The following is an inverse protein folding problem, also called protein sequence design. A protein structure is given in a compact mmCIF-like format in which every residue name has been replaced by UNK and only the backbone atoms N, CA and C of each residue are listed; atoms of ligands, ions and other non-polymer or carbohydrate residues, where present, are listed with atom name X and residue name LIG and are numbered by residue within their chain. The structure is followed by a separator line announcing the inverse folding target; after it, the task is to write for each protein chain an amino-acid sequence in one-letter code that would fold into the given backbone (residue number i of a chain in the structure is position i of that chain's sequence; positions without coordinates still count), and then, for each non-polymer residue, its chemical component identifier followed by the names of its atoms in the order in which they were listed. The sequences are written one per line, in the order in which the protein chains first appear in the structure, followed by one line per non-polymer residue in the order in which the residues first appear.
data_IF_148602222720
#
_entry.id   IF_148602222720
#
_cell.length_a   1.000
_cell.length_b   1.000
_cell.length_c   1.000
_cell.angle_alpha   90.00
_cell.angle_beta   90.00
_cell.angle_gamma   90.00
#
_symmetry.space_group_name_H-M   'P 1'
#
loop_
_entity.id
_entity.type
_entity.pdbx_description
1 polymer ?
#
# COMPACT_ATOMS: atom_id res chain seq x y z
N UNK A 1 -2.03 -6.70 14.10
CA UNK A 1 -2.45 -4.96 13.36
C UNK A 1 -3.74 -5.16 12.86
N UNK A 2 -4.21 -4.19 13.02
CA UNK A 2 -5.48 -4.35 12.13
C UNK A 2 -6.09 -3.38 10.87
N UNK A 3 -6.69 -3.75 9.93
CA UNK A 3 -6.88 -3.02 8.40
C UNK A 3 -7.33 -1.70 9.51
N UNK A 4 -7.43 -0.31 8.54
CA UNK A 4 -7.20 0.75 9.11
C UNK A 4 -9.35 1.10 8.50
N UNK A 5 -8.92 0.34 6.82
CA UNK A 5 -10.19 0.36 6.15
C UNK A 5 -11.34 -0.51 6.96
N UNK A 6 -11.23 -1.77 7.02
CA UNK A 6 -12.74 -2.49 8.02
C UNK A 6 -12.21 -3.27 9.06
N UNK A 7 -11.10 -2.94 9.57
CA UNK A 7 -10.29 -3.57 10.96
C UNK A 7 -10.23 -4.68 10.86
N UNK A 8 -10.59 -5.43 9.94
CA UNK A 8 -9.88 -7.15 9.70
C UNK A 8 -8.37 -6.97 10.11
N UNK A 9 -7.79 -8.60 9.95
CA UNK A 9 -6.52 -8.73 9.92
C UNK A 9 -6.03 -8.69 8.95
N UNK A 10 -4.49 -8.56 9.04
CA UNK A 10 -3.88 -8.98 7.67
C UNK A 10 -3.32 -9.93 7.93
N UNK A 11 -3.19 -10.71 6.48
CA UNK A 11 -1.98 -11.80 6.31
C UNK A 11 -1.09 -11.58 5.74
N UNK A 12 0.12 -11.62 6.13
CA UNK A 12 1.54 -11.69 5.15
C UNK A 12 1.75 -12.68 4.15
N UNK A 13 1.83 -12.17 2.94
CA UNK A 13 1.47 -12.91 1.58
C UNK A 13 3.21 -12.24 0.49
N UNK A 14 3.87 -13.67 0.27
CA UNK A 14 4.86 -13.29 -0.84
C UNK A 14 4.40 -13.00 -1.77
N UNK A 15 4.48 -11.98 -2.74
CA UNK A 15 4.66 -12.13 -4.12
C UNK A 15 5.51 -12.33 -5.10
N UNK A 16 4.91 -12.14 -6.22
CA UNK A 16 5.83 -12.83 -7.05
C UNK A 16 7.01 -11.94 -7.43
N UNK A 17 6.95 -10.77 -6.81
CA UNK A 17 8.60 -10.00 -7.10
C UNK A 17 8.98 -9.97 -5.77
N UNK A 18 8.97 -11.08 -4.81
CA UNK A 18 10.08 -11.88 -3.84
C UNK A 18 9.65 -10.57 -2.84
N UNK A 19 9.00 -9.87 -2.79
CA UNK A 19 8.50 -8.95 -1.65
C UNK A 19 7.36 -9.42 -0.73
N UNK A 20 7.08 -9.64 0.61
CA UNK A 20 6.22 -9.80 1.84
C UNK A 20 5.61 -8.54 1.67
N UNK A 21 4.29 -8.84 1.54
CA UNK A 21 3.11 -7.89 1.98
C UNK A 21 2.02 -8.27 2.89
N UNK A 22 1.69 -7.52 3.33
CA UNK A 22 0.29 -7.64 4.48
C UNK A 22 -1.11 -7.48 3.96
N UNK A 23 -1.84 -8.51 3.26
CA UNK A 23 -3.09 -8.49 2.98
C UNK A 23 -4.14 -8.86 3.67
N UNK A 24 -5.14 -7.59 3.73
CA UNK A 24 -6.61 -7.54 4.91
C UNK A 24 -6.78 -8.59 4.49
N UNK A 25 -7.57 -9.90 5.45
CA UNK A 25 -8.33 -10.81 4.83
C UNK A 25 -10.10 -10.32 4.51
N UNK A 26 -10.21 -9.07 4.83
CA UNK A 26 -11.74 -8.70 4.69
C UNK A 26 -12.05 -7.96 3.36
N UNK A 27 -10.97 -6.28 2.93
CA UNK A 27 -11.39 -6.14 2.13
C UNK A 27 -10.31 -5.94 0.89
N UNK A 28 -9.25 -6.80 1.14
CA UNK A 28 -8.29 -7.27 0.20
C UNK A 28 -7.41 -6.20 0.10
N UNK A 29 -7.60 -5.04 0.50
CA UNK A 29 -6.78 -4.25 0.39
C UNK A 29 -5.01 -4.56 0.83
N UNK A 30 -3.93 -3.34 0.72
CA UNK A 30 -2.40 -4.31 1.19
C UNK A 30 -2.23 -2.89 2.09
N UNK A 31 -1.38 -3.37 3.05
CA UNK A 31 -0.40 -2.38 3.80
C UNK A 31 1.17 -3.04 3.30
N UNK A 32 1.64 -1.83 3.34
CA UNK A 32 3.01 -1.32 2.85
C UNK A 32 3.74 -1.06 4.03
N UNK A 33 4.53 -1.57 3.94
CA UNK A 33 5.98 -1.09 5.26
C UNK A 33 6.44 -0.11 4.30
N UNK A 34 7.59 0.65 5.19
CA UNK A 34 8.31 1.59 4.55
C UNK A 34 9.09 1.10 3.81
N UNK A 35 9.26 1.82 2.05
CA UNK A 35 10.37 1.10 1.42
C UNK A 35 9.73 -0.22 0.74
N UNK A 36 8.33 -0.86 1.00
CA UNK A 36 7.89 -1.57 0.22
C UNK A 36 7.86 -1.15 -0.85
N UNK A 37 6.92 -0.02 -1.17
CA UNK A 37 6.40 0.22 -2.44
C UNK A 37 7.64 0.31 -3.63
N UNK A 38 8.86 0.58 -3.04
CA UNK A 38 10.29 0.41 -3.83
C UNK A 38 10.30 -0.64 -5.12
N UNK A 39 9.37 -2.01 -4.66
CA UNK A 39 9.80 -3.41 -5.29
C UNK A 39 8.19 -3.58 -6.32
N UNK A 40 7.60 -2.22 -6.21
CA UNK A 40 6.75 -1.91 -7.04
C UNK A 40 6.26 -1.01 -8.12
N UNK A 41 7.67 -0.33 -8.09
CA UNK A 41 7.81 0.46 -9.10
C UNK A 41 9.15 0.52 -9.95
N UNK A 42 8.65 0.59 -11.41
CA UNK A 42 9.93 -0.07 -11.98
C UNK A 42 10.99 1.93 -12.27
N UNK A 43 10.18 2.64 -12.43
CA UNK A 43 10.86 3.91 -12.71
C UNK A 43 10.89 4.84 -11.50
N UNK A 44 11.97 4.82 -10.60
CA UNK A 44 12.20 4.96 -9.52
C UNK A 44 11.68 7.15 -9.48
N UNK A 45 12.32 7.20 -10.99
CA UNK A 45 11.75 8.87 -10.95
C UNK A 45 10.63 9.27 -11.07
N UNK A 46 9.65 8.14 -11.36
CA UNK A 46 7.87 8.51 -11.11
C UNK A 46 7.54 8.39 -9.36
N UNK A 47 8.44 7.56 -8.61
CA UNK A 47 8.21 7.74 -7.34
C UNK A 47 8.27 9.23 -6.24
N UNK A 48 9.41 9.88 -6.94
CA UNK A 48 9.76 11.29 -6.51
C UNK A 48 8.44 12.16 -6.79
N UNK A 49 7.74 12.12 -7.99
CA UNK A 49 6.34 12.99 -8.81
C UNK A 49 4.89 12.16 -7.63
N UNK A 50 5.07 10.80 -7.49
CA UNK A 50 3.85 10.18 -6.00
C UNK A 50 4.50 11.11 -4.84
N UNK A 51 5.42 11.14 -4.45
CA UNK A 51 5.71 11.79 -3.20
C UNK A 51 5.54 13.45 -2.87
N UNK A 52 6.15 14.18 -4.07
CA UNK A 52 6.34 15.51 -3.72
C UNK A 52 4.39 16.24 -4.49
N UNK A 53 4.03 16.01 -4.70
CA UNK A 53 2.40 16.19 -5.60
C UNK A 53 1.52 15.85 -5.24
N UNK A 54 1.70 14.45 -4.06
CA UNK A 54 0.29 14.23 -3.33
C UNK A 54 0.41 13.96 -2.07
N UNK A 55 1.14 13.28 -1.48
CA UNK A 55 1.55 13.06 0.36
C UNK A 55 1.69 14.14 1.07
N UNK A 56 2.87 15.17 0.02
CA UNK A 56 3.26 16.30 0.94
C UNK A 56 1.82 17.29 1.48
N UNK A 57 1.02 17.08 0.75
CA UNK A 57 -0.37 17.90 0.72
C UNK A 57 -1.69 17.03 1.33
N UNK A 58 -1.12 16.07 2.00
CA UNK A 58 -2.05 15.04 2.67
C UNK A 58 -3.15 15.45 3.77
N UNK A 59 -3.89 15.58 3.87
CA UNK A 59 -4.73 16.01 5.08
C UNK A 59 -4.87 14.72 5.98
N UNK A 60 -5.08 14.71 7.47
CA UNK A 60 -5.24 13.64 8.06
C UNK A 60 -6.49 13.49 8.27
N UNK A 61 -6.63 12.24 8.04
CA UNK A 61 -7.97 10.94 8.14
C UNK A 61 -8.54 10.70 9.29
N UNK A 62 -9.49 10.01 9.91
CA UNK A 62 -9.56 9.13 10.85
C UNK A 62 -9.23 7.50 11.07
N UNK A 63 -8.39 7.40 9.20
CA UNK A 63 -8.07 5.74 9.09
C UNK A 63 -6.83 6.30 10.69
N UNK A 64 -6.37 4.81 11.22
CA UNK A 64 -5.99 4.84 12.37
C UNK A 64 -4.41 3.87 11.68
N UNK A 65 -3.21 4.46 11.48
CA UNK A 65 -1.87 3.21 11.69
C UNK A 65 -1.91 2.16 12.38
N UNK A 66 -2.22 0.80 11.17
CA UNK A 66 -1.90 -0.32 11.71
C UNK A 66 -0.26 -0.91 12.45
N UNK A 67 0.32 0.34 12.62
CA UNK A 67 1.62 -0.63 13.43
C UNK A 67 2.07 0.61 14.46
N UNK A 68 1.83 1.81 13.89
CA UNK A 68 1.75 2.76 15.31
C UNK A 68 0.57 3.15 15.97
N UNK A 69 0.68 3.37 17.19
CA UNK A 69 0.21 2.95 18.57
C UNK A 69 -0.32 4.87 18.62
N UNK A 70 -1.80 4.91 18.38
CA UNK A 70 -2.12 6.40 18.83
C UNK A 70 -2.17 7.50 17.22
N UNK A 71 -1.79 6.87 15.92
CA UNK A 71 -1.21 7.31 14.98
C UNK A 71 -2.36 7.50 14.12
N UNK A 72 -2.85 8.80 13.61
CA UNK A 72 -3.84 8.47 12.27
C UNK A 72 -2.80 8.81 11.30
N UNK A 73 -4.03 8.35 9.94
CA UNK A 73 -3.01 8.17 9.01
C UNK A 73 -3.40 9.58 7.66
N UNK A 74 -2.79 10.31 6.94
CA UNK A 74 -2.59 10.98 6.11
C UNK A 74 -3.04 10.65 4.79
N UNK A 75 -4.19 11.46 3.80
CA UNK A 75 -4.75 11.02 2.89
C UNK A 75 -3.75 11.89 1.65
N UNK A 76 -2.82 11.36 0.60
CA UNK A 76 -2.24 12.03 -0.29
C UNK A 76 -2.77 11.65 -1.92
N UNK A 77 -3.23 12.49 -2.44
CA UNK A 77 -3.22 11.79 -4.30
C UNK A 77 -2.23 11.46 -4.41
N UNK A 78 -2.52 10.40 -5.57
CA UNK A 78 -1.66 10.02 -6.90
C UNK A 78 -2.14 10.43 -8.40
N UNK A 79 -2.02 12.06 -8.32
CA UNK A 79 -2.67 12.24 -9.77
C UNK A 79 -2.51 11.63 -11.02
N UNK A 80 -1.44 10.48 -11.57
CA UNK A 80 -1.12 9.98 -12.45
C UNK A 80 -2.11 8.33 -12.47
N UNK A 81 -2.68 8.03 -11.49
CA UNK A 81 -3.72 7.12 -11.14
C UNK A 81 -5.06 7.54 -10.88
N UNK A 82 -5.34 8.85 -10.87
CA UNK A 82 -7.04 9.62 -10.52
C UNK A 82 -6.87 8.84 -9.25
N UNK A 83 -6.42 8.76 -8.50
CA UNK A 83 -6.71 8.37 -6.60
C UNK A 83 -6.16 8.53 -5.42
N UNK A 84 -6.40 8.18 -4.13
CA UNK A 84 -5.36 9.18 -2.95
C UNK A 84 -5.27 7.58 -2.18
N UNK A 85 -4.37 7.93 -1.59
CA UNK A 85 -3.37 6.84 -0.79
C UNK A 85 -3.56 6.86 0.58
N UNK A 86 -3.88 6.02 1.61
CA UNK A 86 -3.46 6.58 2.89
C UNK A 86 -2.07 6.29 3.68
N UNK A 87 -0.87 7.05 4.34
CA UNK A 87 -0.05 7.01 4.30
C UNK A 87 0.50 7.28 6.28
N UNK A 88 0.78 6.68 6.78
CA UNK A 88 1.68 7.01 8.16
C UNK A 88 2.45 8.06 7.86
N UNK A 89 1.91 9.39 8.90
CA UNK A 89 2.81 10.56 9.22
C UNK A 89 4.33 9.74 10.37
N UNK A 90 4.42 9.10 10.78
CA UNK A 90 5.47 8.55 11.29
C UNK A 90 6.27 7.14 10.62
N UNK A 91 5.68 6.43 10.47
CA UNK A 91 6.51 4.98 9.91
C UNK A 91 6.47 5.49 8.61
N UNK A 92 5.81 6.06 7.54
CA UNK A 92 6.09 6.01 6.13
C UNK A 92 4.95 4.75 5.63
N UNK A 93 4.68 4.12 6.12
CA UNK A 93 3.68 3.09 5.85
C UNK A 93 2.66 2.97 5.14
N UNK A 94 2.63 2.72 4.10
CA UNK A 94 1.38 3.27 3.15
C UNK A 94 -0.15 2.07 3.05
N UNK A 95 -1.55 2.38 2.77
CA UNK A 95 -2.25 1.06 2.63
C UNK A 95 -2.75 1.60 1.52
N UNK A 96 -3.19 0.97 0.63
CA UNK A 96 -3.74 0.44 -0.41
C UNK A 96 -5.01 -0.63 -0.81
N UNK A 97 -6.32 0.65 -1.45
CA UNK A 97 -7.34 -0.25 -1.13
C UNK A 97 -7.13 -1.17 -2.48
N UNK A 98 -8.63 -2.28 -3.06
CA UNK A 98 -8.51 -3.20 -3.64
C UNK A 98 -8.47 -2.74 -5.25
N UNK A 99 -9.00 -1.49 -5.19
CA UNK A 99 -9.42 -0.66 -6.55
C UNK A 99 -8.25 -0.02 -6.92
N UNK A 100 -7.62 0.61 -5.86
CA UNK A 100 -5.94 1.26 -6.36
C UNK A 100 -5.07 0.20 -6.88
N UNK A 101 -4.32 -0.99 -5.78
CA UNK A 101 -4.29 -1.99 -6.33
C UNK A 101 -4.47 -2.50 -7.63
N UNK A 102 -6.00 -2.89 -8.12
CA UNK A 102 -6.40 -2.93 -9.44
C UNK A 102 -5.96 -2.16 -10.72
N UNK A 103 -5.94 -0.60 -9.92
CA UNK A 103 -5.80 0.42 -11.00
C UNK A 103 -4.24 -0.17 -11.73
N UNK A 104 -3.08 -0.01 -10.39
CA UNK A 104 -1.71 -0.33 -10.38
C UNK A 104 -1.79 -1.62 -11.35
N UNK A 105 -1.98 -2.74 -11.32
CA UNK A 105 -1.63 -3.40 -11.66
C UNK A 105 -2.06 -3.63 -13.42
N UNK A 106 -3.03 -2.71 -13.46
CA UNK A 106 -3.21 -2.50 -14.85
C UNK A 106 -2.12 -1.53 -15.61
N UNK A 107 -1.32 -0.56 -14.81
CA UNK A 107 -0.11 0.66 -15.37
C UNK A 107 0.98 -0.61 -15.62
N UNK A 108 1.63 0.00 -16.86
CA UNK A 108 2.55 -0.12 -17.32
C UNK A 108 4.17 -0.10 -16.35
N UNK A 109 3.88 0.96 -15.37
CA UNK A 109 5.13 1.65 -14.79
C UNK A 109 4.98 0.82 -13.19
N UNK A 110 4.27 -0.35 -13.26
CA UNK A 110 4.69 -0.81 -11.83
C UNK A 110 4.62 -2.42 -12.02
N UNK A 111 5.33 -2.94 -11.44
CA UNK A 111 5.63 -4.44 -11.01
C UNK A 111 3.92 -4.75 -10.34
N UNK A 112 3.29 -6.15 -10.90
CA UNK A 112 2.48 -6.58 -10.09
C UNK A 112 2.36 -7.05 -8.72
N UNK A 113 0.93 -6.04 -8.07
CA UNK A 113 0.87 -7.19 -6.74
C UNK A 113 -0.13 -8.41 -7.18
N UNK A 114 1.29 -9.60 -7.72
CA UNK A 114 0.21 -10.68 -7.86
C UNK A 114 1.25 -11.63 -6.56
N UNK A 115 0.26 -12.16 -5.71
CA UNK A 115 0.80 -13.49 -4.95
C UNK A 115 1.36 -14.51 -5.80
N UNK A 116 2.42 -15.06 -4.92
CA UNK A 116 3.12 -16.41 -5.23
C UNK A 116 2.57 -17.44 -4.78
N UNK A 117 1.91 -18.34 -5.41
CA UNK A 117 1.00 -19.28 -5.49
C UNK A 117 1.90 -20.33 -5.10
N UNK A 118 2.75 -20.67 -5.54
CA UNK A 118 4.24 -21.48 -5.19
C UNK A 118 4.17 -21.98 -4.11
N UNK A 119 4.56 -20.90 -2.90
CA UNK A 119 4.97 -21.14 -1.47
C UNK A 119 3.71 -20.96 -0.92
N UNK A 120 2.27 -20.67 -1.43
CA UNK A 120 1.20 -21.13 -0.18
C UNK A 120 0.59 -22.37 0.05
N UNK A 121 1.78 -23.77 -0.60
CA UNK A 121 1.86 -25.26 -0.57
C UNK A 121 3.25 -25.59 0.50
N UNK A 122 3.56 -25.00 1.73
CA UNK A 122 3.91 -25.61 3.13
C UNK A 122 3.03 -26.14 4.28
N UNK A 123 2.48 -26.98 4.32
CA UNK A 123 1.96 -27.72 5.19
C UNK A 123 1.25 -26.30 6.69
#
# INVERSE_FOLDING_TARGET
MNCPKCQSTFQTTLMRNAVMVDVCTGCEGVWLAQGEINFFIKDTKKLNKYYNNGINQAMSCIDKCPTCDGTFLRKGALPEFSFEIEECPKCFGIFLDKKEIETLNNSRDVNKFTPDKRVQHTN
#
